data_IF_321608909980
#
_entry.id   IF_321608909980
#
_cell.length_a   1.000
_cell.length_b   1.000
_cell.length_c   1.000
_cell.angle_alpha   90.00
_cell.angle_beta   90.00
_cell.angle_gamma   90.00
#
_symmetry.space_group_name_H-M   'P 1'
#
loop_
_entity.id
_entity.type
_entity.pdbx_description
1 polymer ?
#
# COMPACT_ATOMS: atom_id res chain seq x y z
N UNK A 1 -58.16 -3.53 2.94
CA UNK A 1 -57.14 -4.65 2.30
C UNK A 1 -56.05 -3.83 1.40
N UNK A 2 -54.84 -3.11 1.92
CA UNK A 2 -53.48 -2.40 0.94
C UNK A 2 -53.03 -2.34 1.91
N UNK A 3 -51.93 -3.40 1.86
CA UNK A 3 -50.63 -3.61 1.87
C UNK A 3 -49.53 -2.91 1.36
N UNK A 4 -49.09 -1.79 1.23
CA UNK A 4 -48.03 -1.84 0.06
C UNK A 4 -46.96 -1.96 1.10
N UNK A 5 -46.53 -2.98 0.52
CA UNK A 5 -45.26 -4.09 0.85
C UNK A 5 -44.07 -2.75 -0.07
N UNK A 6 -43.07 -1.84 0.87
CA UNK A 6 -42.41 -1.09 0.47
C UNK A 6 -41.26 -2.41 0.47
N UNK A 7 -41.14 -2.52 -1.22
CA UNK A 7 -39.54 -3.54 -1.34
C UNK A 7 -38.98 -2.04 -1.18
N UNK A 8 -37.92 -3.06 0.12
CA UNK A 8 -36.12 -2.31 0.34
C UNK A 8 -35.81 -3.01 -0.86
N UNK A 9 -35.80 -2.32 -1.84
CA UNK A 9 -34.47 -2.50 -3.06
C UNK A 9 -32.93 -2.37 -2.41
N UNK A 10 -32.83 -3.88 -1.57
CA UNK A 10 -31.48 -3.58 -1.38
C UNK A 10 -30.28 -3.15 -2.73
N UNK A 11 -29.43 -2.07 -1.90
CA UNK A 11 -28.17 -1.60 -2.77
C UNK A 11 -27.51 -2.70 -3.83
N UNK A 12 -27.98 -3.47 -4.82
CA UNK A 12 -27.09 -4.21 -5.36
C UNK A 12 -26.32 -3.86 -6.70
N UNK A 13 -27.03 -2.49 -7.36
CA UNK A 13 -26.26 -1.58 -7.94
C UNK A 13 -25.48 -0.46 -7.40
N UNK A 14 -25.58 -0.34 -5.80
CA UNK A 14 -24.60 0.32 -5.36
C UNK A 14 -23.20 -0.02 -5.22
N UNK A 15 -22.89 -1.35 -4.85
CA UNK A 15 -21.70 -2.10 -4.87
C UNK A 15 -21.15 -1.78 -5.75
N UNK A 16 -21.91 -2.71 -7.35
CA UNK A 16 -21.70 -2.35 -8.24
C UNK A 16 -20.84 -1.04 -8.95
N UNK A 17 -21.72 0.05 -8.52
CA UNK A 17 -20.88 1.33 -9.38
C UNK A 17 -20.00 1.92 -8.70
N UNK A 18 -19.88 1.37 -7.04
CA UNK A 18 -18.37 1.22 -6.29
C UNK A 18 -16.92 0.68 -6.87
N UNK A 19 -17.81 -0.37 -7.31
CA UNK A 19 -16.42 -1.43 -8.05
C UNK A 19 -16.46 -1.19 -9.24
N UNK A 20 -16.92 -0.86 -10.44
CA UNK A 20 -16.85 -0.10 -11.23
C UNK A 20 -16.22 1.07 -11.28
N UNK A 21 -16.41 1.91 -10.57
CA UNK A 21 -15.57 3.50 -10.18
C UNK A 21 -14.11 3.37 -10.03
N UNK A 22 -13.46 2.52 -8.74
CA UNK A 22 -12.63 1.87 -8.28
C UNK A 22 -11.67 0.87 -9.19
N UNK A 23 -12.48 0.31 -10.29
CA UNK A 23 -11.86 -0.40 -11.39
C UNK A 23 -11.70 0.81 -12.43
N UNK A 24 -12.32 1.86 -12.61
CA UNK A 24 -11.97 2.79 -13.84
C UNK A 24 -10.70 3.40 -13.09
N UNK A 25 -10.85 4.06 -12.02
CA UNK A 25 -9.87 4.60 -11.03
C UNK A 25 -8.59 4.50 -11.55
N UNK A 26 -8.53 2.69 -11.18
CA UNK A 26 -7.16 1.91 -10.93
C UNK A 26 -6.73 1.84 -12.44
N UNK A 27 -7.40 2.09 -13.74
CA UNK A 27 -7.12 1.84 -15.37
C UNK A 27 -7.01 3.11 -15.40
N UNK A 28 -7.64 4.22 -14.91
CA UNK A 28 -7.01 5.52 -15.37
C UNK A 28 -5.38 6.04 -14.48
N UNK A 29 -5.21 5.46 -13.30
CA UNK A 29 -4.06 5.58 -12.73
C UNK A 29 -2.96 5.02 -13.35
N UNK A 30 -3.16 3.75 -13.98
CA UNK A 30 -2.25 2.85 -14.88
C UNK A 30 -2.08 3.62 -16.15
N UNK A 31 -2.97 4.22 -16.75
CA UNK A 31 -3.13 5.33 -18.03
C UNK A 31 -1.93 5.79 -17.58
N UNK A 32 -2.33 7.10 -16.54
CA UNK A 32 -1.59 8.11 -16.29
C UNK A 32 0.14 7.43 -16.20
N UNK A 33 0.25 6.80 -15.38
CA UNK A 33 1.65 5.97 -15.20
C UNK A 33 2.24 5.60 -16.29
N UNK A 34 1.61 4.98 -17.59
CA UNK A 34 2.32 4.85 -18.70
C UNK A 34 2.56 6.37 -19.44
N UNK A 35 1.79 7.21 -19.17
CA UNK A 35 1.35 8.70 -20.31
C UNK A 35 2.60 9.22 -19.42
N UNK A 36 3.02 9.53 -18.16
CA UNK A 36 3.91 10.09 -17.03
C UNK A 36 5.25 9.10 -16.82
N UNK A 37 5.61 8.28 -17.84
CA UNK A 37 6.33 7.25 -17.11
C UNK A 37 7.78 7.40 -16.64
N UNK A 38 8.56 8.59 -17.40
CA UNK A 38 9.62 9.52 -17.22
C UNK A 38 9.34 9.98 -15.46
N UNK A 39 8.54 10.65 -15.57
CA UNK A 39 7.63 11.27 -13.98
C UNK A 39 7.81 10.01 -13.15
N UNK A 40 7.05 9.23 -13.11
CA UNK A 40 6.73 7.79 -12.40
C UNK A 40 7.93 6.86 -11.87
N UNK A 41 9.10 7.03 -13.40
CA UNK A 41 10.40 6.74 -13.05
C UNK A 41 11.08 7.37 -12.16
N UNK A 42 11.21 8.33 -11.99
CA UNK A 42 11.68 9.74 -11.25
C UNK A 42 11.26 9.79 -9.77
N UNK A 43 10.23 9.62 -9.56
CA UNK A 43 9.24 9.87 -8.32
C UNK A 43 9.07 8.40 -7.49
N UNK A 44 9.47 7.12 -8.32
CA UNK A 44 9.55 5.78 -7.69
C UNK A 44 10.78 5.63 -7.02
N UNK A 45 12.37 6.28 -7.82
CA UNK A 45 13.81 5.91 -7.89
C UNK A 45 13.66 7.02 -6.75
N UNK A 46 13.35 7.80 -6.54
CA UNK A 46 14.05 8.96 -5.56
C UNK A 46 12.86 8.69 -4.03
N UNK A 47 11.57 8.21 -3.94
CA UNK A 47 10.97 7.72 -2.85
C UNK A 47 12.20 6.53 -2.23
N UNK A 48 12.27 5.72 -3.01
CA UNK A 48 13.18 4.53 -2.56
C UNK A 48 14.80 5.26 -2.20
N UNK A 49 15.06 6.55 -3.08
CA UNK A 49 16.99 6.38 -2.60
C UNK A 49 16.70 7.41 -1.08
N UNK A 50 15.74 8.02 -0.67
CA UNK A 50 15.41 8.60 0.67
C UNK A 50 15.53 7.39 1.67
N UNK A 51 14.41 6.50 1.10
CA UNK A 51 13.99 5.36 2.09
C UNK A 51 15.69 4.46 2.52
N UNK A 52 16.64 4.43 1.15
CA UNK A 52 17.87 3.78 1.65
C UNK A 52 18.92 4.80 2.33
N UNK A 53 18.27 5.87 2.44
CA UNK A 53 19.43 6.69 2.78
C UNK A 53 18.82 6.78 4.45
N UNK A 54 18.14 6.69 4.61
CA UNK A 54 17.11 6.66 5.98
C UNK A 54 18.11 5.49 6.84
N UNK A 55 18.50 4.26 6.00
CA UNK A 55 18.99 2.92 6.56
C UNK A 55 20.46 3.15 6.20
N UNK A 56 20.91 3.88 6.12
CA UNK A 56 22.35 3.47 5.52
C UNK A 56 22.81 3.97 6.81
N UNK A 57 23.65 3.18 7.31
CA UNK A 57 24.51 2.83 8.75
C UNK A 57 25.65 2.52 8.35
N UNK A 58 27.32 2.99 8.86
CA UNK A 58 28.00 2.73 8.29
C UNK A 58 28.59 1.53 8.60
N UNK A 59 27.76 0.21 8.70
CA UNK A 59 28.19 -1.15 8.69
C UNK A 59 27.54 -1.80 7.64
N UNK A 60 26.75 -1.09 7.05
CA UNK A 60 26.08 -1.77 5.93
C UNK A 60 25.89 -0.88 4.70
N UNK A 61 26.84 0.14 4.92
CA UNK A 61 27.13 1.32 3.95
C UNK A 61 27.47 0.60 2.65
N UNK A 62 28.52 -0.11 2.48
CA UNK A 62 28.87 -0.62 1.39
C UNK A 62 27.66 -1.49 0.61
N UNK A 63 26.99 -1.80 1.45
CA UNK A 63 25.73 -2.79 0.18
C UNK A 63 24.22 -1.82 0.09
N UNK A 64 24.12 -0.70 1.22
CA UNK A 64 22.88 0.15 1.22
C UNK A 64 23.50 1.38 -0.04
N UNK A 65 25.16 1.98 -0.03
CA UNK A 65 25.57 2.91 -1.13
C UNK A 65 25.78 2.12 -2.55
N UNK A 66 25.46 1.16 -2.64
CA UNK A 66 25.32 0.38 -4.24
C UNK A 66 23.92 0.60 -4.77
N UNK A 67 22.99 0.55 -3.51
CA UNK A 67 21.41 0.75 -4.35
C UNK A 67 21.18 2.28 -3.92
N UNK A 68 21.79 3.04 -3.53
CA UNK A 68 21.49 4.51 -3.55
C UNK A 68 22.20 5.15 -4.36
N UNK A 69 23.31 4.53 -5.30
CA UNK A 69 23.74 5.11 -6.41
C UNK A 69 23.24 4.60 -7.73
N UNK A 70 22.90 3.06 -8.06
CA UNK A 70 22.25 2.68 -8.59
C UNK A 70 20.27 3.54 -9.21
N UNK A 71 20.07 4.19 -7.85
CA UNK A 71 18.82 5.27 -7.88
C UNK A 71 18.93 6.08 -7.85
N UNK A 72 19.86 6.66 -7.91
CA UNK A 72 20.82 7.94 -8.26
C UNK A 72 20.61 7.74 -9.74
N UNK A 73 21.06 6.95 -10.32
CA UNK A 73 21.78 7.40 -11.47
C UNK A 73 20.63 7.10 -12.62
N UNK A 74 19.36 6.19 -12.32
CA UNK A 74 18.38 6.06 -12.84
C UNK A 74 17.30 7.02 -13.01
N UNK A 75 17.57 8.05 -11.59
CA UNK A 75 16.72 8.92 -11.72
C UNK A 75 17.27 9.90 -12.47
N UNK A 76 18.57 10.36 -12.65
CA UNK A 76 19.33 11.31 -13.13
C UNK A 76 18.55 10.91 -15.11
N UNK A 77 18.82 9.59 -15.28
CA UNK A 77 18.15 9.37 -16.48
C UNK A 77 16.88 8.53 -17.21
N UNK A 78 16.21 9.57 -15.76
CA UNK A 78 14.72 8.93 -16.44
C UNK A 78 14.01 8.93 -17.26
N UNK A 79 14.56 10.06 -18.14
CA UNK A 79 13.74 9.83 -19.58
C UNK A 79 14.50 9.15 -20.85
N UNK A 80 15.51 8.53 -20.84
CA UNK A 80 16.23 7.53 -21.28
C UNK A 80 15.64 6.01 -21.06
N UNK A 81 15.34 5.76 -19.98
CA UNK A 81 14.66 4.44 -18.77
C UNK A 81 14.12 3.90 -19.42
N UNK A 82 14.12 2.44 -20.02
CA UNK A 82 12.90 1.63 -20.24
C UNK A 82 12.55 0.97 -19.16
N UNK A 83 10.61 0.24 -19.56
CA UNK A 83 10.45 -0.09 -18.51
C UNK A 83 10.92 -1.42 -17.90
N UNK A 84 11.81 -2.30 -18.44
CA UNK A 84 12.31 -3.42 -18.42
C UNK A 84 13.48 -3.10 -17.19
N UNK A 85 14.48 -2.29 -17.30
CA UNK A 85 15.35 -1.69 -16.86
C UNK A 85 14.80 -0.79 -15.61
N UNK A 86 13.89 -0.33 -15.73
CA UNK A 86 13.13 0.25 -14.35
C UNK A 86 13.04 -0.92 -13.14
N UNK A 87 12.02 -2.23 -13.77
CA UNK A 87 11.66 -2.94 -13.18
C UNK A 87 12.45 -4.00 -12.33
N UNK A 88 14.06 -3.97 -13.03
CA UNK A 88 15.03 -4.87 -12.67
C UNK A 88 16.05 -3.67 -11.82
N UNK A 89 16.02 -3.02 -11.50
CA UNK A 89 16.23 -1.67 -10.73
C UNK A 89 15.30 -1.97 -9.34
N UNK A 90 14.01 -2.16 -9.70
CA UNK A 90 12.49 -1.47 -8.77
C UNK A 90 13.08 -3.44 -7.92
N UNK A 91 13.47 -4.04 -8.20
CA UNK A 91 13.32 -5.49 -7.74
C UNK A 91 14.50 -5.64 -6.82
N UNK A 92 15.80 -4.80 -7.49
CA UNK A 92 17.03 -5.03 -6.83
C UNK A 92 17.25 -3.79 -5.45
N UNK A 93 15.94 -3.24 -5.62
CA UNK A 93 16.06 -1.92 -4.32
C UNK A 93 14.84 -1.57 -3.33
N UNK A 94 14.01 -2.17 -3.84
CA UNK A 94 12.37 -2.02 -3.07
C UNK A 94 12.37 -3.37 -2.09
N UNK A 95 13.28 -4.13 -1.58
CA UNK A 95 13.35 -5.25 -0.74
C UNK A 95 13.21 -3.62 0.45
N UNK A 96 13.72 -2.61 0.16
CA UNK A 96 13.50 -1.87 1.56
C UNK A 96 12.23 -1.56 2.12
N UNK A 97 11.37 -1.72 1.27
CA UNK A 97 10.05 -1.58 1.91
C UNK A 97 9.26 -2.34 2.68
N UNK A 98 10.04 -3.57 2.51
CA UNK A 98 9.84 -4.77 4.09
C UNK A 98 10.37 -4.24 5.23
N UNK A 99 11.17 -3.98 4.91
CA UNK A 99 11.99 -3.21 6.57
C UNK A 99 11.46 -2.72 7.19
N UNK A 100 10.37 -1.47 6.73
CA UNK A 100 8.99 -0.80 6.99
C UNK A 100 8.11 -1.20 7.46
N UNK A 101 7.44 -2.27 6.33
CA UNK A 101 6.47 -2.66 6.43
C UNK A 101 6.17 -3.49 7.56
N UNK A 102 7.14 -4.48 8.18
CA UNK A 102 7.12 -5.24 9.04
C UNK A 102 6.44 -4.71 10.30
N UNK A 103 7.57 -3.55 10.72
CA UNK A 103 7.13 -3.06 11.77
C UNK A 103 6.13 -1.99 11.66
N UNK A 104 4.92 -1.33 10.73
CA UNK A 104 3.80 -0.78 10.98
C UNK A 104 2.94 -2.21 10.86
N UNK A 105 3.12 -3.54 10.07
CA UNK A 105 2.00 -4.09 10.51
C UNK A 105 1.92 -5.08 11.76
N UNK A 106 3.72 -5.00 12.55
CA UNK A 106 2.95 -5.58 14.29
C UNK A 106 2.47 -4.68 14.68
N UNK A 107 2.92 -2.96 14.93
CA UNK A 107 1.95 -2.21 15.49
C UNK A 107 0.57 -2.62 15.51
N UNK A 108 0.06 -2.10 14.18
CA UNK A 108 -1.32 -2.81 13.80
C UNK A 108 -2.30 -3.29 14.25
N UNK A 109 -1.17 -4.68 13.73
CA UNK A 109 -1.69 -6.19 14.23
C UNK A 109 -1.92 -5.41 15.90
N UNK A 110 -0.81 -5.19 16.69
CA UNK A 110 -0.84 -5.47 18.54
C UNK A 110 -2.43 -3.94 18.75
N UNK A 111 -2.25 -3.07 18.08
CA UNK A 111 -3.16 -2.00 18.32
C UNK A 111 -4.45 -2.88 17.88
N UNK A 112 -4.74 -3.55 17.15
CA UNK A 112 -6.20 -4.36 16.56
C UNK A 112 -6.29 -5.21 17.33
N UNK A 113 -5.09 -6.07 17.76
CA UNK A 113 -5.44 -6.87 18.95
C UNK A 113 -6.13 -6.58 19.85
N UNK A 114 -5.34 -5.45 20.52
CA UNK A 114 -5.63 -4.56 22.13
C UNK A 114 -7.06 -3.71 22.17
N UNK A 115 -7.58 -3.72 20.46
CA UNK A 115 -8.84 -2.72 20.33
C UNK A 115 -9.83 -3.40 21.16
N UNK A 116 -10.84 -2.18 21.92
CA UNK A 116 -11.75 -2.45 22.95
C UNK A 116 -13.19 -3.01 22.09
N UNK A 117 -13.54 -3.01 21.19
CA UNK A 117 -14.22 -3.09 20.18
C UNK A 117 -14.37 -4.38 19.74
N UNK A 118 -13.12 -5.21 19.74
CA UNK A 118 -13.09 -6.92 19.10
C UNK A 118 -13.93 -7.79 19.56
N UNK A 119 -14.87 -8.42 19.46
CA UNK A 119 -15.50 -9.26 20.06
C UNK A 119 -15.37 -10.27 20.95
N UNK A 120 -14.00 -10.52 20.86
CA UNK A 120 -13.13 -11.50 22.27
C UNK A 120 -12.78 -10.72 23.05
N UNK A 121 -13.03 -9.48 23.73
CA UNK A 121 -13.24 -8.45 24.73
C UNK A 121 -14.59 -8.11 25.18
N UNK A 122 -15.13 -7.86 24.23
CA UNK A 122 -16.72 -7.51 24.91
C UNK A 122 -17.83 -8.65 25.24
N UNK A 123 -17.60 -9.42 25.33
CA UNK A 123 -18.01 -11.07 25.73
C UNK A 123 -18.13 -10.95 27.34
N UNK A 124 -18.91 -9.87 28.12
CA UNK A 124 -19.71 -9.77 29.47
C UNK A 124 -20.19 -11.41 29.83
N UNK A 125 -19.51 -12.02 30.34
CA UNK A 125 -19.58 -13.63 30.88
C UNK A 125 -20.93 -13.76 31.57
N UNK A 126 -21.54 -13.90 30.95
CA UNK A 126 -23.03 -14.28 31.24
C UNK A 126 -22.88 -15.34 32.08
N UNK A 127 -22.58 -15.08 33.45
CA UNK A 127 -22.74 -16.68 34.40
C UNK A 127 -24.33 -16.74 34.97
N UNK A 128 -24.91 -17.88 34.96
CA UNK A 128 -26.27 -18.05 35.37
C UNK A 128 -26.59 -17.21 36.78
N UNK A 129 -25.14 -17.47 37.71
CA UNK A 129 -25.31 -16.66 39.16
C UNK A 129 -25.87 -15.24 38.70
N UNK A 130 -25.62 -14.71 37.98
CA UNK A 130 -25.56 -13.18 37.70
C UNK A 130 -27.47 -12.64 37.33
N UNK A 131 -28.59 -13.55 36.68
CA UNK A 131 -29.68 -13.38 36.79
C UNK A 131 -30.50 -13.27 38.37
#
# INVERSE_FOLDING_TARGET
MWGIAMQNRQSQGAWEGEQAQMLLALCAAVLLCWMFFDIFVYWTTWTLYWLWKMVDFPFIHAWAGGKINLLADVANHAKAVTLDEWLEVMNATSGILLLFLIPLVIVSSWGLAQHPVLPFRSKRLVNIHTL
#
